data_IF_587996545744
#
_entry.id   IF_587996545744
#
_cell.length_a   1.000
_cell.length_b   1.000
_cell.length_c   1.000
_cell.angle_alpha   90.00
_cell.angle_beta   90.00
_cell.angle_gamma   90.00
#
_symmetry.space_group_name_H-M   'P 1'
#
loop_
_entity.id
_entity.type
_entity.pdbx_description
1 polymer ?
#
# COMPACT_ATOMS: atom_id res chain seq x y z
N UNK A 1 37.99 -19.28 -28.71
CA UNK A 1 37.08 -20.31 -29.22
C UNK A 1 36.87 -20.90 -28.09
N UNK A 2 35.58 -21.31 -27.33
CA UNK A 2 34.03 -21.38 -27.92
C UNK A 2 33.48 -20.39 -26.73
N UNK A 3 32.15 -20.24 -27.17
CA UNK A 3 30.73 -20.90 -26.98
C UNK A 3 30.45 -19.31 -25.71
N UNK A 4 30.90 -18.37 -25.69
CA UNK A 4 30.17 -17.25 -24.51
C UNK A 4 28.66 -16.49 -25.36
N UNK A 5 28.43 -17.05 -26.70
CA UNK A 5 27.35 -16.69 -27.51
C UNK A 5 26.07 -17.74 -27.53
N UNK A 6 25.13 -18.08 -26.65
CA UNK A 6 24.32 -18.56 -26.93
C UNK A 6 23.08 -18.40 -26.22
N UNK A 7 22.57 -17.29 -26.09
CA UNK A 7 21.05 -17.11 -25.14
C UNK A 7 20.24 -16.05 -25.64
N UNK A 8 20.65 -15.31 -27.12
CA UNK A 8 20.01 -14.20 -27.59
C UNK A 8 19.06 -15.26 -28.55
N UNK A 9 18.19 -15.62 -28.07
CA UNK A 9 16.68 -15.82 -28.48
C UNK A 9 16.03 -14.20 -28.75
N UNK A 10 15.79 -14.64 -30.39
CA UNK A 10 15.91 -13.12 -31.00
C UNK A 10 14.52 -12.50 -30.34
N UNK A 11 14.87 -11.23 -29.88
CA UNK A 11 13.96 -10.58 -29.09
C UNK A 11 13.14 -10.09 -30.06
N UNK A 12 12.62 -10.48 -30.66
CA UNK A 12 11.04 -10.15 -31.65
C UNK A 12 10.04 -9.64 -30.57
N UNK A 13 9.07 -8.40 -31.31
CA UNK A 13 8.17 -8.34 -30.62
C UNK A 13 6.99 -9.41 -30.01
N UNK A 14 6.69 -10.06 -30.58
CA UNK A 14 6.05 -11.27 -30.45
C UNK A 14 6.49 -12.18 -29.44
N UNK A 15 7.81 -12.26 -29.45
CA UNK A 15 8.68 -12.72 -28.04
C UNK A 15 8.52 -12.46 -27.13
N UNK A 16 8.81 -10.96 -26.82
CA UNK A 16 8.30 -9.66 -25.62
C UNK A 16 6.40 -9.72 -25.33
N UNK A 17 6.08 -9.73 -26.30
CA UNK A 17 4.18 -9.80 -25.59
C UNK A 17 3.95 -11.13 -25.23
N UNK A 18 4.74 -12.35 -25.82
CA UNK A 18 4.41 -13.51 -25.29
C UNK A 18 5.21 -13.98 -23.88
N UNK A 19 5.74 -13.24 -23.53
CA UNK A 19 6.82 -13.03 -22.04
C UNK A 19 6.00 -12.26 -20.93
N UNK A 20 5.48 -11.26 -21.15
CA UNK A 20 4.71 -10.58 -20.42
C UNK A 20 3.15 -11.55 -20.69
N UNK A 21 2.90 -12.01 -21.56
CA UNK A 21 1.32 -12.53 -21.39
C UNK A 21 1.70 -13.97 -20.75
N UNK A 22 2.93 -14.81 -20.39
CA UNK A 22 2.78 -15.40 -19.73
C UNK A 22 3.04 -15.47 -18.24
N UNK A 23 4.08 -14.60 -17.80
CA UNK A 23 4.17 -13.60 -16.32
C UNK A 23 2.40 -13.49 -15.93
N UNK A 24 1.94 -12.34 -16.63
CA UNK A 24 0.41 -12.45 -16.08
C UNK A 24 -0.38 -13.66 -15.92
N UNK A 25 -0.45 -14.61 -16.97
CA UNK A 25 -1.18 -16.04 -16.50
C UNK A 25 -0.33 -16.71 -15.20
N UNK A 26 0.96 -16.73 -15.17
CA UNK A 26 1.55 -17.39 -13.71
C UNK A 26 0.84 -16.28 -12.52
N UNK A 27 0.74 -15.17 -12.49
CA UNK A 27 0.72 -14.39 -11.71
C UNK A 27 -1.42 -14.89 -11.64
N UNK A 28 -1.80 -14.38 -12.23
CA UNK A 28 -3.42 -14.53 -11.98
C UNK A 28 -3.52 -16.45 -11.73
N UNK A 29 -2.93 -17.34 -12.29
CA UNK A 29 -3.74 -18.67 -11.82
C UNK A 29 -3.22 -18.69 -10.42
N UNK A 30 -1.62 -18.33 -9.89
CA UNK A 30 -1.28 -17.87 -8.28
C UNK A 30 -2.31 -17.33 -7.55
N UNK A 31 -3.13 -16.38 -7.96
CA UNK A 31 -4.18 -15.05 -7.49
C UNK A 31 -5.31 -16.06 -7.65
N UNK A 32 -5.55 -16.96 -7.96
CA UNK A 32 -7.05 -17.19 -8.29
C UNK A 32 -6.95 -19.06 -7.65
N UNK A 33 -5.98 -19.70 -7.02
CA UNK A 33 -6.18 -20.97 -6.62
C UNK A 33 -5.70 -21.04 -5.19
N UNK A 34 -6.14 -21.85 -4.71
CA UNK A 34 -5.59 -22.41 -3.41
C UNK A 34 -4.18 -22.37 -3.09
N UNK A 35 -3.80 -21.65 -2.05
CA UNK A 35 -2.28 -21.49 -1.89
C UNK A 35 -1.32 -22.85 -1.83
N UNK A 36 -2.04 -24.05 -0.93
CA UNK A 36 -1.15 -25.23 -0.90
C UNK A 36 -1.22 -25.76 -2.57
N UNK A 37 -2.01 -25.66 -3.64
CA UNK A 37 -1.75 -25.78 -4.92
C UNK A 37 -0.40 -25.77 -5.80
N UNK A 38 0.00 -24.48 -5.15
CA UNK A 38 1.01 -23.63 -5.95
C UNK A 38 2.60 -24.28 -5.24
N UNK A 39 2.14 -24.77 -3.92
CA UNK A 39 3.76 -24.90 -3.15
C UNK A 39 5.00 -26.42 -4.09
N UNK A 40 4.41 -27.07 -4.74
CA UNK A 40 5.25 -28.41 -5.08
C UNK A 40 5.72 -27.58 -6.55
N UNK A 41 5.28 -26.55 -6.82
CA UNK A 41 5.44 -25.52 -8.07
C UNK A 41 6.10 -24.58 -8.10
N UNK A 42 6.49 -23.81 -7.29
CA UNK A 42 7.57 -23.10 -6.62
C UNK A 42 8.58 -23.35 -6.79
N UNK A 43 9.83 -24.32 -6.41
CA UNK A 43 11.16 -24.55 -6.91
C UNK A 43 11.09 -24.40 -8.39
N UNK A 44 10.74 -24.27 -9.66
CA UNK A 44 10.42 -24.58 -10.82
C UNK A 44 10.20 -23.01 -11.03
N UNK A 45 9.09 -22.53 -10.51
CA UNK A 45 8.73 -21.13 -11.15
C UNK A 45 9.56 -20.02 -10.76
N UNK A 46 10.04 -20.04 -8.97
CA UNK A 46 10.23 -18.84 -8.77
C UNK A 46 11.54 -18.45 -9.34
N UNK A 47 12.61 -18.96 -9.64
CA UNK A 47 13.65 -18.81 -10.32
C UNK A 47 13.63 -18.25 -11.66
N UNK A 48 12.70 -18.49 -12.21
CA UNK A 48 12.25 -17.65 -14.00
C UNK A 48 11.87 -16.61 -13.75
N UNK A 49 11.05 -16.70 -12.63
CA UNK A 49 10.11 -15.33 -12.26
C UNK A 49 11.33 -14.12 -11.35
N UNK A 50 11.94 -14.46 -10.96
CA UNK A 50 13.56 -13.81 -10.17
C UNK A 50 13.80 -13.40 -11.58
N UNK A 51 14.49 -14.13 -12.39
CA UNK A 51 15.36 -13.83 -13.44
C UNK A 51 14.40 -12.51 -14.46
N UNK A 52 12.96 -12.79 -14.59
CA UNK A 52 12.54 -11.78 -15.78
C UNK A 52 12.20 -10.83 -14.97
N UNK A 53 12.36 -10.85 -13.61
CA UNK A 53 12.32 -9.85 -12.51
C UNK A 53 13.30 -8.31 -12.70
N UNK A 54 14.78 -9.32 -13.56
CA UNK A 54 15.68 -8.87 -14.14
C UNK A 54 15.66 -8.20 -15.57
N UNK A 55 15.00 -8.63 -16.08
CA UNK A 55 14.81 -8.09 -17.66
C UNK A 55 14.98 -6.79 -18.07
N UNK A 56 15.94 -6.23 -18.84
CA UNK A 56 16.06 -5.02 -19.59
C UNK A 56 14.51 -4.37 -20.02
N UNK A 57 13.43 -5.60 -20.45
CA UNK A 57 12.28 -5.05 -21.13
C UNK A 57 11.36 -4.73 -19.91
N UNK A 58 10.88 -3.11 -19.56
CA UNK A 58 10.36 -3.08 -17.80
C UNK A 58 9.17 -3.88 -18.14
N UNK A 59 8.16 -4.20 -19.23
CA UNK A 59 6.98 -4.58 -18.97
C UNK A 59 7.28 -5.93 -18.46
N UNK A 60 8.47 -6.12 -18.72
CA UNK A 60 8.43 -8.27 -18.45
C UNK A 60 8.74 -7.78 -16.97
N UNK A 61 9.36 -6.90 -16.61
CA UNK A 61 10.40 -6.68 -15.14
C UNK A 61 8.87 -6.02 -14.52
N UNK A 62 8.15 -5.25 -14.97
CA UNK A 62 6.93 -5.09 -13.99
C UNK A 62 6.07 -6.45 -13.81
N UNK A 63 5.76 -7.00 -14.79
CA UNK A 63 4.98 -7.74 -14.52
C UNK A 63 5.17 -9.50 -13.99
N UNK A 64 6.49 -9.58 -13.98
CA UNK A 64 7.62 -10.83 -13.38
C UNK A 64 7.86 -10.01 -11.73
N UNK A 65 7.75 -8.25 -11.43
CA UNK A 65 7.53 -8.09 -10.62
C UNK A 65 6.26 -8.51 -9.70
N UNK A 66 5.27 -8.20 -10.24
CA UNK A 66 3.85 -8.52 -9.78
C UNK A 66 3.69 -9.82 -9.74
N UNK A 67 4.45 -10.90 -10.57
CA UNK A 67 4.05 -11.95 -10.29
C UNK A 67 4.65 -12.74 -8.76
N UNK A 68 6.19 -12.08 -8.45
CA UNK A 68 6.84 -11.91 -7.28
C UNK A 68 6.02 -11.46 -6.34
N UNK A 69 5.16 -10.81 -6.21
CA UNK A 69 4.00 -10.08 -4.99
C UNK A 69 2.82 -11.40 -4.91
N UNK A 70 2.73 -11.70 -6.07
CA UNK A 70 1.64 -13.12 -6.36
C UNK A 70 2.70 -14.75 -5.21
N UNK A 71 3.46 -14.64 -5.50
CA UNK A 71 4.17 -15.68 -4.69
C UNK A 71 4.22 -15.67 -3.24
N UNK A 72 4.44 -14.28 -2.75
CA UNK A 72 4.86 -14.15 -1.11
C UNK A 72 3.42 -14.66 -0.07
N UNK A 73 2.35 -14.72 -0.74
CA UNK A 73 1.25 -15.53 0.12
C UNK A 73 1.62 -17.17 0.10
N UNK A 74 1.97 -18.05 -1.24
CA UNK A 74 2.56 -19.37 -1.04
C UNK A 74 3.70 -19.39 -0.03
N UNK A 75 4.76 -18.85 -0.13
CA UNK A 75 5.91 -19.21 0.35
C UNK A 75 5.49 -18.75 2.15
N UNK A 76 4.64 -18.03 2.37
CA UNK A 76 4.58 -17.98 3.50
C UNK A 76 3.45 -19.00 4.41
N UNK A 77 2.84 -19.05 3.79
CA UNK A 77 2.31 -20.69 3.96
C UNK A 77 2.98 -21.76 3.64
N UNK A 78 3.63 -22.02 2.82
CA UNK A 78 4.54 -23.20 2.85
C UNK A 78 5.72 -22.81 4.22
N UNK A 79 5.99 -21.83 4.35
CA UNK A 79 6.98 -21.50 5.72
C UNK A 79 6.08 -21.90 7.08
N UNK A 80 4.78 -21.30 7.15
CA UNK A 80 4.00 -21.57 8.03
C UNK A 80 3.31 -23.39 8.61
N UNK A 81 3.43 -23.82 7.20
CA UNK A 81 3.05 -25.89 7.66
C UNK A 81 4.54 -26.04 7.57
N UNK A 82 5.71 -25.68 7.82
CA UNK A 82 6.99 -25.84 7.56
C UNK A 82 6.96 -27.32 6.10
N UNK A 83 6.69 -26.54 5.17
CA UNK A 83 6.40 -27.89 4.00
C UNK A 83 7.49 -27.97 3.30
N UNK A 84 8.32 -29.05 3.34
CA UNK A 84 9.67 -29.48 3.17
C UNK A 84 9.78 -29.67 1.66
N UNK A 85 8.58 -29.30 0.54
CA UNK A 85 8.25 -29.12 -1.19
C UNK A 85 9.09 -28.66 -1.20
N UNK A 86 9.05 -26.88 -0.74
CA UNK A 86 9.49 -25.50 -0.98
C UNK A 86 10.77 -25.19 -0.25
N UNK A 87 11.75 -24.81 -1.31
CA UNK A 87 13.49 -24.49 -0.64
C UNK A 87 13.24 -23.26 0.21
N UNK A 88 13.91 -23.68 1.64
CA UNK A 88 14.02 -22.01 2.04
C UNK A 88 14.55 -21.05 1.96
N UNK A 89 15.86 -21.19 0.80
CA UNK A 89 16.09 -19.93 0.05
C UNK A 89 15.30 -19.25 -0.51
N UNK A 90 14.39 -19.74 -1.11
CA UNK A 90 13.66 -18.76 -2.68
C UNK A 90 12.60 -17.83 -1.36
N UNK A 91 12.76 -17.43 0.03
CA UNK A 91 11.92 -16.60 0.15
C UNK A 91 13.29 -15.54 0.38
N UNK A 92 14.51 -15.53 0.48
CA UNK A 92 15.29 -14.91 0.80
C UNK A 92 16.12 -14.30 -0.81
N UNK A 93 15.96 -15.51 -1.77
CA UNK A 93 15.54 -15.16 -3.12
C UNK A 93 15.01 -13.60 -4.00
N UNK A 94 13.60 -13.87 -3.23
CA UNK A 94 12.52 -13.21 -3.38
C UNK A 94 12.99 -11.92 -3.09
N UNK A 95 12.95 -11.97 -1.74
CA UNK A 95 13.81 -10.84 -0.96
C UNK A 95 14.94 -9.87 -1.23
N UNK A 96 16.19 -10.51 -1.67
CA UNK A 96 16.96 -9.38 -2.99
C UNK A 96 16.73 -9.03 -3.82
N UNK A 97 16.22 -9.81 -4.92
CA UNK A 97 15.26 -9.67 -6.11
C UNK A 97 14.66 -8.10 -5.78
N UNK A 98 13.42 -8.40 -4.87
CA UNK A 98 12.70 -7.19 -4.79
C UNK A 98 13.49 -5.87 -4.17
N UNK A 99 14.07 -5.82 -3.13
CA UNK A 99 15.14 -4.89 -2.40
C UNK A 99 15.69 -4.13 -3.57
N UNK A 100 16.69 -5.48 -4.29
CA UNK A 100 17.63 -4.66 -5.64
C UNK A 100 16.97 -3.62 -6.45
N UNK A 101 15.38 -3.88 -6.85
CA UNK A 101 14.72 -3.47 -7.87
C UNK A 101 13.82 -2.52 -7.10
N UNK A 102 13.37 -2.06 -5.63
CA UNK A 102 13.02 -0.80 -4.81
C UNK A 102 14.33 0.49 -4.43
N UNK A 103 15.62 -0.39 -4.21
CA UNK A 103 16.39 0.51 -4.20
C UNK A 103 16.79 1.32 -5.17
N UNK A 104 16.94 0.91 -6.92
CA UNK A 104 17.19 1.45 -7.82
C UNK A 104 16.26 2.74 -8.22
N UNK A 105 16.77 4.38 -8.49
CA UNK A 105 15.94 5.25 -8.69
C UNK A 105 15.30 5.45 -10.17
N UNK A 106 16.38 5.19 -10.92
CA UNK A 106 16.68 5.11 -12.20
C UNK A 106 15.31 3.67 -12.78
N UNK A 107 14.35 3.82 -12.80
CA UNK A 107 13.17 2.61 -13.47
C UNK A 107 12.21 3.48 -13.70
N UNK A 108 11.31 2.80 -15.11
CA UNK A 108 10.16 2.92 -15.29
C UNK A 108 9.14 2.83 -13.91
N UNK A 109 8.32 3.54 -14.35
CA UNK A 109 6.77 3.69 -13.09
C UNK A 109 6.22 2.29 -12.86
N UNK A 110 6.07 1.57 -13.73
CA UNK A 110 5.54 0.24 -13.82
C UNK A 110 6.22 -0.19 -12.82
N UNK A 111 7.62 -0.44 -12.65
CA UNK A 111 9.09 -0.96 -12.22
C UNK A 111 8.83 -1.11 -10.55
N UNK A 112 8.78 0.16 -10.62
CA UNK A 112 8.63 0.79 -8.99
C UNK A 112 7.24 0.66 -8.46
N UNK A 113 6.49 0.54 -8.84
CA UNK A 113 4.79 0.36 -8.26
C UNK A 113 5.10 -1.58 -8.01
N UNK A 114 5.01 -1.82 -8.61
CA UNK A 114 4.93 -3.02 -8.37
C UNK A 114 6.15 -3.69 -7.70
N UNK A 115 7.61 -3.18 -7.56
CA UNK A 115 8.29 -3.07 -6.90
C UNK A 115 7.87 -2.71 -5.24
N UNK A 116 7.75 -1.78 -4.84
CA UNK A 116 7.13 -1.07 -3.68
C UNK A 116 5.79 -1.97 -3.52
N UNK A 117 5.19 -2.85 -4.15
CA UNK A 117 3.57 -3.35 -3.80
C UNK A 117 3.98 -5.16 -3.48
N UNK A 118 5.14 -5.54 -4.00
CA UNK A 118 6.03 -6.31 -3.64
C UNK A 118 6.91 -6.20 -2.76
N UNK A 119 7.66 -5.36 -1.82
CA UNK A 119 7.92 -5.45 -0.78
C UNK A 119 6.88 -4.93 0.32
N UNK A 120 5.72 -4.40 0.10
CA UNK A 120 4.48 -4.53 1.24
C UNK A 120 4.23 -6.25 1.78
N UNK A 121 3.91 -6.81 0.34
CA UNK A 121 3.70 -7.86 0.49
C UNK A 121 4.64 -8.95 1.51
N UNK A 122 5.81 -8.98 1.15
CA UNK A 122 6.97 -9.65 1.24
C UNK A 122 7.00 -9.20 3.26
N UNK A 123 7.40 -7.88 3.00
CA UNK A 123 7.61 -7.68 4.79
C UNK A 123 6.28 -8.09 5.72
N UNK A 124 5.03 -7.92 4.87
CA UNK A 124 3.77 -8.02 6.21
C UNK A 124 3.35 -9.90 6.54
N UNK A 125 4.16 -10.56 5.32
CA UNK A 125 3.78 -11.88 5.09
C UNK A 125 4.46 -12.87 5.33
N UNK A 126 5.98 -12.74 5.09
CA UNK A 126 7.17 -12.96 5.45
C UNK A 126 8.16 -12.80 6.68
N UNK A 127 7.93 -11.33 7.17
CA UNK A 127 8.59 -11.24 8.02
C UNK A 127 9.48 -10.66 8.10
N UNK A 128 10.59 -10.12 8.83
CA UNK A 128 12.28 -10.30 9.15
C UNK A 128 12.72 -11.96 9.17
N UNK A 129 12.07 -12.93 9.75
CA UNK A 129 12.44 -14.31 10.15
C UNK A 129 12.49 -14.93 8.44
N UNK A 130 11.27 -14.26 7.40
CA UNK A 130 11.57 -14.46 5.88
C UNK A 130 12.67 -13.98 4.63
N UNK A 131 12.56 -12.62 5.45
CA UNK A 131 13.19 -11.60 4.67
C UNK A 131 14.68 -11.58 5.18
N UNK A 132 14.91 -11.53 6.29
CA UNK A 132 16.05 -11.32 6.76
C UNK A 132 16.49 -10.04 7.81
N UNK A 133 16.59 -10.04 8.88
CA UNK A 133 16.47 -8.69 9.10
C UNK A 133 17.28 -7.51 8.63
N UNK A 134 18.20 -7.47 8.72
CA UNK A 134 19.11 -6.63 7.86
C UNK A 134 18.37 -6.12 5.86
N UNK A 135 17.60 -6.69 4.99
CA UNK A 135 17.39 -6.51 4.40
C UNK A 135 15.43 -6.07 4.44
N UNK A 136 15.13 -6.71 5.38
CA UNK A 136 13.78 -6.21 5.85
C UNK A 136 14.10 -4.17 6.59
N UNK A 137 14.61 -4.37 7.27
CA UNK A 137 15.36 -3.13 7.54
C UNK A 137 15.61 -2.15 6.24
N UNK A 138 16.62 -2.29 5.60
CA UNK A 138 17.09 -1.37 4.06
C UNK A 138 15.63 -1.39 3.61
N UNK A 139 15.00 -2.08 3.47
CA UNK A 139 13.56 -2.11 1.93
C UNK A 139 12.46 -1.10 2.72
N UNK A 140 12.26 -1.24 4.48
CA UNK A 140 11.56 -0.66 5.27
C UNK A 140 12.24 1.22 4.95
N UNK A 141 13.52 1.70 5.20
CA UNK A 141 14.02 3.13 5.31
C UNK A 141 13.77 3.30 3.63
N UNK A 142 13.89 2.49 2.64
CA UNK A 142 13.53 2.57 1.22
C UNK A 142 12.08 3.28 0.77
N UNK A 143 11.29 2.48 1.84
CA UNK A 143 9.84 2.99 1.57
C UNK A 143 9.13 4.16 2.07
N UNK A 144 10.63 4.84 3.52
CA UNK A 144 9.52 5.97 3.79
C UNK A 144 10.32 6.86 2.91
N UNK A 145 11.04 6.52 2.34
CA UNK A 145 12.26 7.69 1.31
C UNK A 145 11.13 7.63 0.18
N UNK A 146 10.70 6.73 -0.53
CA UNK A 146 9.43 6.83 -1.25
C UNK A 146 8.13 7.33 -0.91
N UNK A 147 8.05 7.72 0.00
CA UNK A 147 7.12 8.58 0.60
C UNK A 147 6.76 9.63 0.23
N UNK A 148 8.10 10.47 -0.02
CA UNK A 148 8.42 11.48 -0.39
C UNK A 148 8.35 12.02 -2.16
N UNK A 149 7.96 10.99 -2.62
CA UNK A 149 8.04 11.28 -4.28
C UNK A 149 6.68 11.08 -4.55
N UNK A 150 6.32 12.33 -5.28
CA UNK A 150 4.84 12.50 -5.70
C UNK A 150 4.47 11.41 -6.58
N UNK A 151 4.94 10.62 -7.34
CA UNK A 151 4.37 9.50 -8.05
C UNK A 151 4.37 8.05 -7.45
N UNK A 152 5.12 7.98 -6.56
CA UNK A 152 5.08 6.97 -6.06
C UNK A 152 4.79 6.31 -4.33
N UNK A 153 4.19 7.82 -3.93
CA UNK A 153 3.73 7.90 -2.19
C UNK A 153 2.36 7.16 -2.10
N UNK A 154 1.57 6.72 -2.86
CA UNK A 154 0.39 5.96 -2.83
C UNK A 154 0.47 4.57 -2.99
N UNK A 155 1.61 3.92 -3.76
CA UNK A 155 2.11 2.74 -3.46
C UNK A 155 2.62 2.78 -2.38
N UNK A 156 3.94 3.70 -1.80
CA UNK A 156 4.42 3.52 -0.73
C UNK A 156 3.89 3.34 0.92
N UNK A 157 2.65 4.54 0.75
CA UNK A 157 1.56 4.39 1.71
C UNK A 157 1.03 2.78 1.91
N UNK A 158 0.28 2.26 0.91
CA UNK A 158 -0.35 1.10 0.97
C UNK A 158 0.69 -0.27 1.26
N UNK A 159 1.88 0.18 0.65
CA UNK A 159 3.29 -1.16 1.25
C UNK A 159 3.47 -0.99 2.78
N UNK A 160 3.30 0.31 3.34
CA UNK A 160 3.59 0.66 4.56
C UNK A 160 2.54 0.28 5.43
N UNK A 161 1.18 0.32 5.15
CA UNK A 161 0.02 0.25 5.64
C UNK A 161 0.06 -1.21 5.56
N UNK A 162 -0.04 -1.99 4.92
CA UNK A 162 0.01 -3.62 4.54
C UNK A 162 1.10 -3.86 5.80
N UNK A 163 2.33 -3.35 5.50
CA UNK A 163 3.42 -4.41 7.01
C UNK A 163 2.86 -3.85 8.34
N UNK A 164 2.67 -2.56 8.47
CA UNK A 164 2.03 -2.48 9.65
C UNK A 164 0.79 -3.12 10.34
N UNK A 165 0.13 -2.86 9.50
CA UNK A 165 -1.20 -4.41 9.50
C UNK A 165 -1.12 -5.10 10.08
N UNK A 166 -0.11 -6.13 9.42
CA UNK A 166 1.19 -7.66 9.69
C UNK A 166 0.42 -8.18 11.08
N UNK A 167 0.17 -9.32 11.32
CA UNK A 167 0.18 -9.71 12.68
C UNK A 167 2.00 -10.54 12.57
N UNK A 168 2.78 -10.42 11.73
CA UNK A 168 4.13 -11.10 11.59
C UNK A 168 4.81 -9.36 12.16
N UNK A 169 6.13 -9.93 13.14
CA UNK A 169 7.19 -9.49 13.91
C UNK A 169 8.37 -8.51 12.48
N UNK A 170 7.75 -6.95 12.71
CA UNK A 170 8.31 -5.87 12.40
C UNK A 170 9.19 -5.44 13.66
N UNK A 171 10.81 -5.09 13.45
CA UNK A 171 11.27 -4.27 14.90
C UNK A 171 11.34 -2.81 13.78
N UNK A 172 10.12 -2.05 13.78
CA UNK A 172 9.77 -0.94 13.33
C UNK A 172 10.64 0.47 14.18
N UNK A 173 11.32 -0.18 15.40
CA UNK A 173 11.77 0.55 16.65
C UNK A 173 12.95 0.67 16.00
N UNK A 174 13.79 0.17 15.30
CA UNK A 174 15.01 0.11 14.79
C UNK A 174 14.66 1.24 13.42
N UNK A 175 16.08 2.20 13.90
CA UNK A 175 16.01 3.46 12.39
C UNK A 175 14.99 4.23 12.74
N UNK A 176 13.75 4.26 13.78
CA UNK A 176 12.74 5.32 13.54
C UNK A 176 12.07 5.56 12.68
N UNK A 177 11.54 4.13 12.17
CA UNK A 177 11.23 4.04 10.77
C UNK A 177 9.78 4.36 11.23
N UNK A 178 8.96 3.96 12.42
CA UNK A 178 7.92 4.13 12.41
C UNK A 178 7.58 5.75 12.92
N UNK A 179 7.99 6.14 13.26
CA UNK A 179 8.63 8.38 13.67
C UNK A 179 7.88 8.82 12.77
N UNK A 180 9.49 8.61 11.69
CA UNK A 180 9.54 9.15 10.41
C UNK A 180 8.44 8.90 9.39
N UNK A 181 8.07 7.37 9.80
CA UNK A 181 6.53 7.26 8.39
C UNK A 181 5.77 8.21 9.02
N UNK A 182 4.88 7.86 10.34
CA UNK A 182 3.97 8.57 10.94
C UNK A 182 3.97 10.06 10.56
N UNK A 183 5.08 10.94 10.54
CA UNK A 183 5.22 12.27 10.05
C UNK A 183 4.71 12.35 9.26
N UNK A 184 5.37 11.50 7.81
CA UNK A 184 4.25 11.85 6.55
C UNK A 184 3.62 11.25 6.32
N UNK A 185 2.94 10.44 6.65
CA UNK A 185 1.37 10.17 6.87
C UNK A 185 0.78 11.16 6.85
N UNK A 186 0.88 11.67 8.17
CA UNK A 186 0.11 12.78 9.08
C UNK A 186 0.28 14.22 8.18
N UNK A 187 1.13 14.76 7.35
CA UNK A 187 1.67 15.16 6.46
C UNK A 187 0.45 15.12 5.42
N UNK A 188 0.41 13.75 4.35
CA UNK A 188 -1.12 13.42 3.74
C UNK A 188 -2.17 13.39 4.09
N UNK A 189 -2.63 13.43 5.16
CA UNK A 189 -4.05 14.00 5.93
C UNK A 189 -4.27 15.28 5.05
N UNK A 190 -3.64 16.36 4.89
CA UNK A 190 -4.13 17.89 4.79
C UNK A 190 -4.23 17.95 3.23
N UNK A 191 -3.73 16.64 2.53
CA UNK A 191 -3.67 16.99 1.02
C UNK A 191 -4.60 16.75 0.24
N UNK A 192 -5.38 17.70 -0.94
CA UNK A 192 -6.51 17.35 -1.39
C UNK A 192 -6.90 15.73 -1.75
N UNK A 193 -6.09 15.11 -2.26
CA UNK A 193 -5.97 13.73 -2.35
C UNK A 193 -6.36 12.68 -1.90
N UNK A 194 -8.30 12.43 -2.32
CA UNK A 194 -8.59 11.58 -1.57
C UNK A 194 -8.36 9.96 -1.09
N UNK A 195 -7.85 9.64 -1.83
CA UNK A 195 -7.17 8.06 -1.99
C UNK A 195 -5.84 8.22 -1.42
N UNK A 196 -5.26 8.75 -1.47
CA UNK A 196 -4.23 9.76 -0.30
C UNK A 196 -4.42 9.17 1.47
N UNK A 197 -5.61 10.35 1.24
CA UNK A 197 -5.90 10.27 2.66
C UNK A 197 -6.58 9.04 3.53
N UNK A 198 -7.38 8.37 2.59
CA UNK A 198 -8.19 7.37 2.83
C UNK A 198 -7.02 6.05 3.29
N UNK A 199 -5.85 5.90 2.30
CA UNK A 199 -4.46 5.16 2.75
C UNK A 199 -3.95 5.19 3.50
N UNK A 200 -3.47 6.54 4.50
CA UNK A 200 -3.02 7.06 5.11
C UNK A 200 -2.74 7.06 6.45
N UNK A 201 -4.82 7.32 6.25
CA UNK A 201 -5.14 7.33 7.83
C UNK A 201 -5.46 5.45 8.37
N UNK A 202 -5.47 4.92 7.09
CA UNK A 202 -5.47 3.31 7.22
C UNK A 202 -4.32 2.79 7.53
N UNK A 203 -2.78 3.35 7.15
CA UNK A 203 -1.99 3.06 7.55
C UNK A 203 -1.04 3.76 8.86
N UNK A 204 -1.53 5.03 9.58
CA UNK A 204 -1.45 5.39 10.56
C UNK A 204 -2.21 4.69 11.61
N UNK A 205 -3.36 4.12 11.37
CA UNK A 205 -4.35 3.39 12.55
C UNK A 205 -3.69 1.96 12.62
N UNK A 206 -3.25 1.63 11.44
CA UNK A 206 -2.37 0.07 11.75
C UNK A 206 -0.82 0.37 12.65
N UNK A 207 -0.21 1.36 12.44
CA UNK A 207 1.37 1.75 12.93
C UNK A 207 1.01 1.78 14.62
N UNK A 208 -0.44 3.14 14.72
CA UNK A 208 -0.99 2.94 16.03
C UNK A 208 -1.57 1.59 17.19
N UNK A 209 -2.33 1.18 16.17
CA UNK A 209 -2.35 -0.58 17.42
C UNK A 209 -1.46 -1.20 17.41
N UNK A 210 -0.73 -1.21 16.19
CA UNK A 210 -0.01 -2.95 16.57
C UNK A 210 1.39 -2.08 16.81
N UNK A 211 1.84 -0.84 16.60
CA UNK A 211 3.37 -0.57 17.27
C UNK A 211 3.44 0.30 17.53
N UNK A 212 2.57 1.17 18.36
CA UNK A 212 2.77 1.94 19.49
C UNK A 212 3.70 2.62 19.72
N UNK A 213 4.19 1.26 20.74
CA UNK A 213 5.78 1.44 21.64
C UNK A 213 6.87 1.71 20.64
N UNK A 214 6.53 1.91 19.27
CA UNK A 214 7.99 2.32 18.07
C UNK A 214 7.14 3.99 17.72
N UNK A 215 6.20 4.42 17.99
CA UNK A 215 5.56 5.88 18.11
C UNK A 215 5.91 6.94 19.19
N UNK A 216 6.38 5.95 20.21
CA UNK A 216 6.77 6.35 21.56
C UNK A 216 7.33 8.16 21.46
N UNK A 217 8.68 8.03 20.42
CA UNK A 217 8.97 9.63 20.60
C UNK A 217 8.88 10.63 19.68
N UNK A 218 7.41 10.73 19.26
CA UNK A 218 6.77 11.80 18.51
C UNK A 218 5.55 12.08 19.67
N UNK A 219 5.25 13.33 19.13
CA UNK A 219 4.17 14.12 19.88
C UNK A 219 3.03 13.95 19.26
N UNK A 220 2.13 12.34 19.18
CA UNK A 220 1.10 12.47 19.01
C UNK A 220 0.52 11.67 19.38
N UNK A 221 -0.90 13.33 20.57
CA UNK A 221 -1.90 13.00 20.99
C UNK A 221 -2.86 12.54 19.91
N UNK A 222 -3.39 10.67 20.49
CA UNK A 222 -4.17 10.45 19.63
C UNK A 222 -5.57 10.49 20.39
N UNK A 223 -6.29 11.52 20.00
CA UNK A 223 -7.43 11.76 20.30
C UNK A 223 -8.72 10.85 19.64
N UNK A 224 -9.40 9.74 20.05
CA UNK A 224 -10.55 9.17 19.95
C UNK A 224 -11.39 10.25 19.01
N UNK A 225 -11.77 10.33 18.14
CA UNK A 225 -12.69 10.96 17.38
C UNK A 225 -14.28 10.62 18.39
N UNK A 226 -14.76 11.55 19.05
CA UNK A 226 -16.20 11.22 19.58
C UNK A 226 -16.76 11.06 17.85
N UNK A 227 -18.36 10.41 18.04
CA UNK A 227 -18.73 10.07 16.80
C UNK A 227 -19.76 11.23 17.36
N UNK A 228 -19.59 12.02 16.20
CA UNK A 228 -20.75 13.64 16.09
C UNK A 228 -22.00 13.03 15.52
N UNK A 229 -22.78 12.83 16.13
CA UNK A 229 -24.20 12.72 15.97
C UNK A 229 -24.75 14.10 15.07
N UNK A 230 -24.70 14.32 13.71
CA UNK A 230 -25.24 15.22 12.99
C UNK A 230 -26.76 14.58 12.32
N UNK A 231 -27.73 14.98 12.92
CA UNK A 231 -28.89 15.14 12.09
C UNK A 231 -29.23 13.37 11.90
N UNK A 232 -30.49 13.09 11.63
CA UNK A 232 -31.59 12.07 11.37
C UNK A 232 -31.53 12.22 9.92
N UNK A 233 -30.66 11.58 9.72
CA UNK A 233 -30.87 10.83 8.49
C UNK A 233 -29.51 9.35 8.29
N UNK A 234 -30.44 8.26 8.49
CA UNK A 234 -30.04 7.39 8.18
C UNK A 234 -29.05 6.98 7.18
N UNK A 235 -27.40 7.47 7.41
CA UNK A 235 -26.53 6.59 6.41
C UNK A 235 -25.25 6.17 6.93
N UNK A 236 -25.19 4.85 6.77
CA UNK A 236 -24.50 4.38 7.47
C UNK A 236 -23.20 4.39 7.14
N UNK A 237 -22.38 5.25 7.27
CA UNK A 237 -21.06 5.64 6.96
C UNK A 237 -19.82 5.76 7.90
N UNK A 238 -19.79 4.64 8.24
CA UNK A 238 -18.69 4.29 9.50
C UNK A 238 -16.86 4.58 8.94
N UNK A 239 -16.94 6.07 9.25
CA UNK A 239 -15.29 6.53 8.69
C UNK A 239 -14.91 6.71 9.67
N UNK A 240 -13.58 5.78 10.53
CA UNK A 240 -13.03 5.86 11.11
C UNK A 240 -11.60 6.55 10.70
N UNK A 241 -12.02 7.82 10.75
CA UNK A 241 -10.77 8.82 10.74
C UNK A 241 -10.28 8.91 11.91
N UNK A 242 -8.92 9.43 12.03
CA UNK A 242 -8.24 9.93 13.23
C UNK A 242 -7.89 11.75 13.17
N UNK A 243 -8.34 12.23 13.65
CA UNK A 243 -7.96 13.84 13.28
C UNK A 243 -7.24 14.51 14.47
N UNK A 244 -5.83 14.88 13.84
CA UNK A 244 -4.99 15.23 14.58
C UNK A 244 -4.64 16.67 14.59
N UNK A 245 -5.54 17.53 15.35
CA UNK A 245 -5.46 18.90 15.75
C UNK A 245 -4.19 19.40 16.06
N UNK A 246 -3.13 20.46 15.54
CA UNK A 246 -2.49 21.16 16.36
C UNK A 246 -2.68 22.23 17.19
N UNK A 247 -2.48 22.56 18.31
CA UNK A 247 -2.94 23.57 19.39
C UNK A 247 -3.00 24.75 19.38
N UNK A 248 -4.23 25.20 19.06
CA UNK A 248 -4.22 26.95 19.36
C UNK A 248 -5.69 27.31 19.85
N UNK A 249 -5.41 27.90 21.26
CA UNK A 249 -6.56 28.78 22.03
C UNK A 249 -7.62 28.35 21.81
N UNK A 250 -8.34 27.27 23.07
CA UNK A 250 -9.77 27.17 23.45
C UNK A 250 -10.64 27.81 24.10
N UNK A 251 -10.62 29.02 23.72
CA UNK A 251 -11.64 30.08 24.55
C UNK A 251 -13.10 29.97 24.73
N UNK A 252 -13.12 29.80 26.34
CA UNK A 252 -14.58 29.17 26.56
C UNK A 252 -15.60 30.35 26.83
N UNK A 253 -16.40 31.11 25.24
CA UNK A 253 -17.55 31.70 25.56
C UNK A 253 -18.89 31.34 24.71
N UNK A 254 -19.66 30.81 25.57
CA UNK A 254 -20.89 30.88 25.10
C UNK A 254 -21.79 31.69 24.65
N UNK A 255 -22.41 31.54 23.08
CA UNK A 255 -22.72 32.32 22.36
C UNK A 255 -24.20 31.78 22.09
N UNK A 256 -25.20 31.84 22.77
CA UNK A 256 -26.15 31.95 22.60
C UNK A 256 -26.86 31.37 20.87
N UNK A 257 -27.53 30.33 21.03
CA UNK A 257 -28.89 29.91 19.75
C UNK A 257 -29.76 30.71 19.86
N UNK A 258 -30.41 31.69 18.80
CA UNK A 258 -31.47 32.13 18.76
C UNK A 258 -32.31 31.29 17.58
N UNK A 259 -32.89 30.56 17.86
CA UNK A 259 -33.66 30.14 16.82
C UNK A 259 -35.03 31.16 15.63
N UNK A 260 -35.22 31.06 14.78
CA UNK A 260 -36.21 31.34 13.91
C UNK A 260 -37.71 30.57 14.09
N UNK A 261 -38.95 30.83 14.69
CA UNK A 261 -40.50 30.01 14.78
C UNK A 261 -40.53 29.99 12.89
N UNK A 262 -41.72 29.11 12.93
CA UNK A 262 -42.24 29.12 11.78
C UNK A 262 -42.02 28.43 10.26
N UNK A 263 -43.41 27.47 10.04
CA UNK A 263 -43.21 26.81 8.81
C UNK A 263 -44.25 26.40 7.84
N UNK A 264 -44.47 25.64 7.24
CA UNK A 264 -45.20 25.18 6.49
C UNK A 264 -45.16 26.59 5.25
N UNK A 265 -45.17 25.77 3.86
CA UNK A 265 -45.63 25.98 2.64
C UNK A 265 -46.64 26.20 2.35
N UNK A 266 -46.81 27.11 1.26
CA UNK A 266 -47.64 26.43 -0.01
C UNK A 266 -47.70 27.34 -0.97
N UNK A 267 -47.42 26.55 -2.43
CA UNK A 267 -47.66 27.76 -3.37
C UNK A 267 -48.94 27.12 -4.28
N UNK A 268 -49.15 27.43 -5.58
CA UNK A 268 -49.31 28.42 -6.10
C UNK A 268 -49.81 29.98 -5.96
N UNK A 269 -51.24 29.87 -6.61
CA UNK A 269 -51.34 29.59 -7.90
C UNK A 269 -51.24 30.95 -9.08
N UNK A 270 -52.06 31.45 -9.17
CA UNK A 270 -51.94 32.87 -11.04
C UNK A 270 -53.49 33.54 -11.13
N UNK A 271 -53.28 34.87 -10.94
CA UNK A 271 -53.73 36.27 -11.27
C UNK A 271 -53.66 37.38 -12.11
N UNK A 272 -54.36 37.37 -13.37
CA UNK A 272 -53.71 38.75 -13.90
C UNK A 272 -54.57 39.97 -14.18
N UNK A 273 -53.38 41.34 -13.91
CA UNK A 273 -53.99 42.38 -14.14
C UNK A 273 -52.78 42.85 -14.70
N UNK A 274 -52.74 44.19 -15.35
CA UNK A 274 -53.79 44.72 -16.29
C UNK A 274 -52.85 46.24 -16.58
N UNK A 275 -51.95 46.96 -17.50
CA UNK A 275 -51.62 47.62 -18.71
C UNK A 275 -51.40 48.82 -17.78
N UNK A 276 -50.58 50.09 -18.71
CA UNK A 276 -50.51 50.62 -19.02
C UNK A 276 -49.81 51.96 -18.33
N UNK A 277 -49.01 53.24 -19.33
CA UNK A 277 -48.80 54.46 -19.10
C UNK A 277 -47.55 54.80 -17.86
N UNK A 278 -46.54 55.38 -17.90
CA UNK A 278 -46.71 56.48 -19.43
C UNK A 278 -45.19 56.59 -19.53
#
# INVERSE_FOLDING_TARGET
MDASDKSAAARTPETLTLRVSALAFVRLAIETHAVDAFAPHVNALAPCVFRASGDAYYKIAAEAMRACAALVPVLAAARAAAAAVVDASVAAELAAACASRVARVDQDQEVKEAAIACAGAMLAELGEDGVGEAVARETLSLLVDRLKNETTRLCAVKAIGRAAASPVKLNLKMNDVASRAATELAGFLRKANRPLRQAAAAALAALATNHAAALSGAFYTLVPIRPCWRGERDSLRTFAGASLRTSLAFNPRPRRLSTPSDAFELHPPIALYGTTLR
#
